data_IF_143881303218
#
_entry.id   IF_143881303218
#
_cell.length_a   1.000
_cell.length_b   1.000
_cell.length_c   1.000
_cell.angle_alpha   90.00
_cell.angle_beta   90.00
_cell.angle_gamma   90.00
#
_symmetry.space_group_name_H-M   'P 1'
#
loop_
_entity.id
_entity.type
_entity.pdbx_description
1 polymer ?
#
# COMPACT_ATOMS: atom_id res chain seq x y z
N UNK A 1 -19.12 -32.84 -77.59
CA UNK A 1 -18.26 -32.02 -76.69
C UNK A 1 -18.92 -30.30 -75.98
N UNK A 2 -20.31 -30.86 -75.92
CA UNK A 2 -20.81 -29.68 -74.31
C UNK A 2 -21.15 -29.96 -73.92
N UNK A 3 -20.68 -31.45 -72.90
CA UNK A 3 -20.76 -31.52 -71.61
C UNK A 3 -20.22 -31.45 -70.68
N UNK A 4 -18.81 -31.21 -71.01
CA UNK A 4 -17.81 -30.96 -70.31
C UNK A 4 -17.34 -29.41 -69.56
N UNK A 5 -17.98 -28.20 -70.45
CA UNK A 5 -17.95 -27.10 -70.27
C UNK A 5 -18.70 -26.37 -68.75
N UNK A 6 -19.69 -26.92 -68.37
CA UNK A 6 -21.11 -26.79 -67.43
C UNK A 6 -20.41 -27.13 -66.13
N UNK A 7 -19.70 -28.40 -65.82
CA UNK A 7 -19.37 -28.92 -64.50
C UNK A 7 -18.22 -27.85 -64.10
N UNK A 8 -17.21 -27.07 -64.88
CA UNK A 8 -16.21 -26.46 -64.45
C UNK A 8 -16.76 -25.00 -63.77
N UNK A 9 -18.09 -24.53 -64.17
CA UNK A 9 -18.57 -23.06 -64.15
C UNK A 9 -19.26 -23.99 -62.53
N UNK A 10 -20.00 -24.80 -62.33
CA UNK A 10 -20.40 -25.33 -61.14
C UNK A 10 -19.43 -25.06 -60.07
N UNK A 11 -18.05 -26.02 -60.30
CA UNK A 11 -17.06 -25.83 -59.81
C UNK A 11 -16.56 -24.59 -58.87
N UNK A 12 -16.44 -23.61 -59.77
CA UNK A 12 -15.70 -22.14 -59.24
C UNK A 12 -16.98 -21.26 -58.60
N UNK A 13 -18.53 -21.26 -58.67
CA UNK A 13 -19.01 -20.84 -58.07
C UNK A 13 -19.08 -21.63 -56.25
N UNK A 14 -18.94 -22.48 -56.34
CA UNK A 14 -19.18 -23.26 -54.96
C UNK A 14 -18.01 -22.59 -53.85
N UNK A 15 -17.10 -22.50 -54.50
CA UNK A 15 -15.40 -22.24 -54.21
C UNK A 15 -15.48 -20.86 -53.67
N UNK A 16 -16.16 -19.81 -53.87
CA UNK A 16 -16.60 -18.15 -53.80
C UNK A 16 -17.74 -18.10 -53.21
N UNK A 17 -18.39 -19.02 -52.60
CA UNK A 17 -19.57 -18.95 -51.63
C UNK A 17 -19.03 -19.50 -50.20
N UNK A 18 -17.84 -20.35 -50.04
CA UNK A 18 -17.24 -20.31 -48.60
C UNK A 18 -16.48 -19.52 -48.30
N UNK A 19 -15.83 -18.78 -48.88
CA UNK A 19 -14.94 -17.84 -48.28
C UNK A 19 -15.62 -16.42 -47.69
N UNK A 20 -16.38 -15.84 -47.61
CA UNK A 20 -17.66 -15.17 -47.12
C UNK A 20 -18.40 -15.33 -45.94
N UNK A 21 -18.13 -16.89 -45.40
CA UNK A 21 -18.45 -16.85 -44.06
C UNK A 21 -17.45 -16.88 -43.03
N UNK A 22 -16.49 -16.64 -43.29
CA UNK A 22 -15.06 -16.30 -42.34
C UNK A 22 -14.53 -15.12 -41.79
N UNK A 23 -15.63 -14.15 -41.71
CA UNK A 23 -15.49 -12.56 -41.48
C UNK A 23 -16.24 -12.27 -40.87
N UNK A 24 -16.88 -12.92 -39.41
CA UNK A 24 -17.85 -12.25 -38.49
C UNK A 24 -16.75 -13.26 -37.34
N UNK A 25 -15.65 -13.04 -37.58
CA UNK A 25 -14.90 -12.74 -35.79
C UNK A 25 -14.80 -11.41 -35.19
N UNK A 26 -16.62 -10.66 -34.46
CA UNK A 26 -16.39 -9.64 -34.30
C UNK A 26 -14.62 -9.17 -33.22
N UNK A 27 -14.03 -8.25 -33.49
CA UNK A 27 -13.45 -6.93 -33.33
C UNK A 27 -13.77 -6.79 -32.14
N UNK A 28 -14.26 -7.36 -30.86
CA UNK A 28 -14.40 -6.57 -29.52
C UNK A 28 -13.10 -6.19 -29.52
N UNK A 29 -13.17 -5.14 -29.00
CA UNK A 29 -11.52 -3.86 -29.03
C UNK A 29 -11.58 -4.63 -27.61
N UNK A 30 -10.28 -4.71 -27.24
CA UNK A 30 -10.24 -5.13 -25.96
C UNK A 30 -10.27 -4.55 -24.53
N UNK A 31 -11.41 -4.30 -24.00
CA UNK A 31 -12.10 -3.57 -22.74
C UNK A 31 -10.46 -3.45 -22.21
N UNK A 32 -10.32 -1.75 -21.71
CA UNK A 32 -9.04 -1.59 -21.14
C UNK A 32 -9.15 -2.09 -19.79
N UNK A 33 -7.69 -2.69 -19.74
CA UNK A 33 -8.01 -3.68 -18.51
C UNK A 33 -7.34 -2.52 -17.80
N UNK A 34 -7.47 -2.58 -16.17
CA UNK A 34 -6.85 -1.81 -15.28
C UNK A 34 -5.75 -2.74 -14.58
N UNK A 35 -4.73 -1.68 -14.48
CA UNK A 35 -3.45 -2.51 -14.16
C UNK A 35 -3.01 -1.81 -12.78
N UNK A 36 -3.47 -2.80 -11.47
CA UNK A 36 -2.99 -2.25 -10.46
C UNK A 36 -1.36 -2.35 -10.36
N UNK A 37 -0.62 -1.04 -9.46
CA UNK A 37 1.00 -1.42 -9.69
C UNK A 37 0.99 -1.98 -8.26
N UNK A 38 1.95 -3.35 -7.95
CA UNK A 38 3.07 -3.43 -6.78
C UNK A 38 4.37 -2.93 -6.89
N UNK A 39 4.62 -2.50 -5.61
CA UNK A 39 6.19 -2.58 -5.55
C UNK A 39 6.79 -3.47 -5.06
N UNK A 40 7.94 -3.41 -5.09
CA UNK A 40 8.91 -4.97 -4.00
C UNK A 40 8.66 -5.05 -2.74
N UNK A 41 7.81 -4.47 -1.72
CA UNK A 41 7.37 -4.90 -0.54
C UNK A 41 6.05 -5.78 -0.49
N UNK A 42 6.22 -6.57 0.60
CA UNK A 42 4.59 -7.46 0.67
C UNK A 42 3.95 -6.97 0.39
N UNK A 43 3.59 -6.00 1.55
CA UNK A 43 2.05 -4.81 1.63
C UNK A 43 2.14 -4.54 0.38
N UNK A 44 2.89 -3.90 -0.65
CA UNK A 44 2.22 -3.59 -2.19
C UNK A 44 1.48 -4.61 -2.71
N UNK A 45 2.37 -5.45 -2.80
CA UNK A 45 1.70 -7.10 -3.23
C UNK A 45 0.57 -7.40 -2.69
N UNK A 46 -0.04 -7.03 -1.49
CA UNK A 46 -1.23 -7.23 -0.81
C UNK A 46 -2.59 -6.47 -1.69
N UNK A 47 -1.71 -5.02 -1.01
CA UNK A 47 -2.75 -3.76 -1.75
C UNK A 47 -3.04 -3.85 -3.04
N UNK A 48 -2.31 -4.40 -3.68
CA UNK A 48 -2.52 -4.30 -4.97
C UNK A 48 -3.42 -5.39 -5.72
N UNK A 49 -3.76 -6.30 -4.55
CA UNK A 49 -4.35 -8.13 -4.91
C UNK A 49 -5.91 -7.45 -4.21
N UNK A 50 -5.53 -6.52 -3.48
CA UNK A 50 -6.91 -5.95 -2.82
C UNK A 50 -7.39 -5.05 -3.93
N UNK A 51 -6.76 -4.17 -4.32
CA UNK A 51 -7.60 -2.85 -5.18
C UNK A 51 -7.86 -3.53 -6.67
N UNK A 52 -7.26 -4.72 -7.18
CA UNK A 52 -7.70 -5.64 -8.61
C UNK A 52 -8.41 -6.23 -8.44
N UNK A 53 -8.97 -7.32 -7.14
CA UNK A 53 -9.80 -8.03 -6.98
C UNK A 53 -11.13 -7.13 -6.56
N UNK A 54 -11.10 -5.93 -5.85
CA UNK A 54 -12.25 -5.01 -5.51
C UNK A 54 -12.58 -4.36 -6.51
N UNK A 55 -11.74 -4.09 -7.50
CA UNK A 55 -12.15 -3.11 -8.65
C UNK A 55 -13.03 -4.69 -9.87
N UNK A 56 -12.49 -5.41 -10.20
CA UNK A 56 -12.62 -7.05 -10.94
C UNK A 56 -14.17 -7.33 -10.20
N UNK A 57 -14.53 -7.41 -8.85
CA UNK A 57 -16.05 -7.19 -8.52
C UNK A 57 -17.06 -5.95 -9.24
N UNK A 58 -16.64 -5.20 -10.01
CA UNK A 58 -17.44 -4.27 -10.67
C UNK A 58 -17.55 -5.05 -11.97
N UNK A 59 -17.39 -5.72 -12.40
CA UNK A 59 -16.96 -5.91 -13.94
C UNK A 59 -16.01 -5.61 -14.33
N UNK A 60 -15.08 -4.96 -14.04
CA UNK A 60 -14.17 -4.35 -14.53
C UNK A 60 -12.59 -5.80 -15.22
N UNK A 61 -12.11 -5.58 -16.18
CA UNK A 61 -11.02 -6.36 -16.50
C UNK A 61 -9.83 -6.19 -15.49
N UNK A 62 -9.41 -6.54 -14.92
CA UNK A 62 -8.15 -6.36 -13.86
C UNK A 62 -6.79 -7.07 -13.58
N UNK A 63 -5.57 -6.59 -13.93
CA UNK A 63 -4.29 -6.97 -14.02
C UNK A 63 -3.52 -6.57 -12.65
N UNK A 64 -2.92 -7.55 -11.51
CA UNK A 64 -1.83 -6.74 -11.02
C UNK A 64 -0.34 -7.00 -11.73
N UNK A 65 0.76 -5.80 -11.57
CA UNK A 65 1.67 -5.79 -12.32
C UNK A 65 2.75 -5.53 -11.01
N UNK A 66 3.32 -6.94 -10.83
CA UNK A 66 4.32 -6.84 -9.50
C UNK A 66 5.84 -6.66 -9.80
N UNK A 67 6.19 -6.15 -8.51
CA UNK A 67 7.58 -6.17 -8.61
C UNK A 67 8.23 -4.53 -9.25
N UNK A 68 7.51 -3.79 -9.52
CA UNK A 68 7.63 -2.31 -10.24
C UNK A 68 8.34 -1.30 -9.36
N UNK A 69 9.52 -2.25 -8.05
CA UNK A 69 10.68 -1.74 -7.69
C UNK A 69 10.22 -0.59 -6.42
N UNK A 70 11.07 0.28 -5.99
CA UNK A 70 10.58 1.93 -5.15
C UNK A 70 9.66 2.25 -5.48
N UNK A 71 8.68 3.23 -4.67
CA UNK A 71 7.77 4.37 -4.90
C UNK A 71 8.61 5.09 -6.17
N UNK A 72 9.51 5.89 -6.25
CA UNK A 72 10.00 6.65 -7.39
C UNK A 72 9.76 5.48 -8.65
N UNK A 73 9.93 4.10 -8.76
CA UNK A 73 10.03 3.13 -9.93
C UNK A 73 8.05 3.05 -10.27
N UNK A 74 7.70 3.03 -9.58
CA UNK A 74 5.83 2.63 -9.67
C UNK A 74 5.13 3.93 -10.28
N UNK A 75 5.51 4.98 -9.30
CA UNK A 75 5.09 6.37 -9.53
C UNK A 75 5.41 6.92 -10.65
N UNK A 76 6.48 6.50 -11.57
CA UNK A 76 7.31 6.81 -12.76
C UNK A 76 5.96 6.12 -13.89
N UNK A 77 5.82 4.47 -13.32
CA UNK A 77 5.00 3.91 -14.29
C UNK A 77 3.56 4.42 -13.87
N UNK A 78 2.62 4.78 -13.53
CA UNK A 78 1.85 5.47 -13.22
C UNK A 78 1.79 6.39 -13.70
N UNK A 79 2.88 7.74 -14.05
CA UNK A 79 2.65 8.44 -14.69
C UNK A 79 3.03 8.38 -16.19
N UNK A 80 3.20 6.95 -16.44
CA UNK A 80 3.93 7.10 -18.24
C UNK A 80 2.89 6.23 -18.24
N UNK A 81 1.39 6.02 -17.55
CA UNK A 81 0.28 5.13 -17.92
C UNK A 81 0.64 3.72 -18.58
N UNK A 82 1.44 3.28 -17.64
CA UNK A 82 1.82 1.74 -17.82
C UNK A 82 0.99 0.68 -16.56
N UNK A 83 0.60 1.10 -15.57
CA UNK A 83 0.12 1.00 -14.34
C UNK A 83 -0.95 2.48 -14.01
N UNK A 84 -2.19 2.15 -13.84
CA UNK A 84 -3.57 2.87 -13.40
C UNK A 84 -3.87 2.81 -11.84
N UNK A 85 -3.51 2.26 -11.02
CA UNK A 85 -3.70 2.23 -9.53
C UNK A 85 -2.70 1.94 -8.54
N UNK A 86 -2.31 2.53 -7.73
CA UNK A 86 -1.62 1.67 -7.16
C UNK A 86 -1.66 1.99 -5.46
N UNK A 87 -1.55 1.59 -4.31
CA UNK A 87 -1.69 0.84 -2.72
C UNK A 87 -0.57 2.29 -2.66
N UNK A 88 -0.65 3.18 -1.71
CA UNK A 88 0.34 3.84 -1.09
C UNK A 88 -0.24 4.37 0.43
N UNK A 89 0.90 4.60 1.31
CA UNK A 89 0.75 5.78 2.48
C UNK A 89 0.51 6.93 2.53
N UNK A 90 -0.38 7.65 3.15
CA UNK A 90 -0.64 9.00 3.09
C UNK A 90 1.03 9.65 3.46
N UNK A 91 1.64 9.47 4.52
CA UNK A 91 2.80 9.93 4.99
C UNK A 91 3.75 9.97 4.33
N UNK A 92 4.18 9.31 4.21
CA UNK A 92 5.45 9.10 2.78
C UNK A 92 5.01 9.24 1.56
N UNK A 93 3.98 9.23 0.90
CA UNK A 93 3.33 9.66 -0.11
C UNK A 93 3.48 11.64 -0.22
N UNK A 94 3.01 11.86 0.73
CA UNK A 94 3.09 13.39 1.00
C UNK A 94 4.70 13.87 1.31
N UNK A 95 5.49 12.76 1.94
CA UNK A 95 6.77 12.89 2.13
C UNK A 95 7.60 13.13 0.65
N UNK A 96 7.06 12.37 -0.13
CA UNK A 96 7.96 12.25 -1.37
C UNK A 96 7.22 13.43 -2.15
N UNK A 97 6.54 13.77 -2.39
CA UNK A 97 5.67 14.89 -3.07
C UNK A 97 6.44 16.52 -2.43
N UNK A 98 6.40 16.63 -1.14
CA UNK A 98 6.58 17.67 -0.72
C UNK A 98 7.75 17.16 0.20
N UNK A 99 8.84 17.50 1.04
CA UNK A 99 9.69 17.16 1.68
C UNK A 99 9.61 18.15 3.06
N UNK A 100 9.28 19.43 2.52
CA UNK A 100 8.50 20.10 4.19
C UNK A 100 8.04 20.16 4.74
N UNK A 101 6.71 19.59 3.98
CA UNK A 101 5.51 19.34 4.15
C UNK A 101 5.34 18.85 6.01
N UNK A 102 4.64 20.38 7.06
CA UNK A 102 5.01 19.34 8.48
C UNK A 102 3.73 19.15 8.92
N UNK A 103 2.53 19.13 7.88
CA UNK A 103 1.30 18.78 8.43
C UNK A 103 0.77 16.69 9.08
N UNK A 104 0.87 16.33 9.89
CA UNK A 104 0.72 14.78 10.70
C UNK A 104 -0.46 14.42 11.07
N UNK A 105 -1.38 15.18 11.60
CA UNK A 105 -2.75 14.98 11.56
C UNK A 105 -3.74 13.79 10.08
N UNK A 106 -4.25 12.98 10.04
CA UNK A 106 -4.72 12.04 8.51
C UNK A 106 -5.15 12.84 8.00
N UNK A 107 -6.05 14.01 8.36
CA UNK A 107 -7.32 14.96 7.35
C UNK A 107 -6.27 16.06 6.36
N UNK A 108 -4.99 16.42 7.13
CA UNK A 108 -4.70 17.49 7.00
C UNK A 108 -3.43 17.15 6.00
N UNK A 109 -2.79 16.08 6.20
CA UNK A 109 -1.59 15.11 5.73
C UNK A 109 -2.45 14.76 4.14
N UNK A 110 -3.91 13.98 4.16
CA UNK A 110 -4.58 13.82 2.40
C UNK A 110 -5.03 14.56 1.89
N UNK A 111 -4.82 16.12 2.61
CA UNK A 111 -5.40 17.43 2.11
C UNK A 111 -4.40 17.90 1.33
N UNK A 112 -3.09 17.85 1.88
CA UNK A 112 -1.71 17.95 1.35
C UNK A 112 -1.19 17.23 0.37
N UNK A 113 -1.25 16.33 0.84
CA UNK A 113 -1.26 15.24 -0.32
C UNK A 113 -1.85 15.35 -1.79
N UNK A 114 -3.11 15.50 -1.52
CA UNK A 114 -4.28 15.97 -3.07
C UNK A 114 -3.74 17.08 -3.23
N UNK A 115 -3.20 18.30 -2.80
CA UNK A 115 -3.15 19.62 -3.53
C UNK A 115 -1.51 19.17 -3.71
N UNK A 116 -0.44 18.19 -3.00
CA UNK A 116 1.02 18.32 -4.22
C UNK A 116 1.24 17.34 -5.10
N UNK A 117 -0.31 16.16 -5.61
CA UNK A 117 0.01 14.96 -6.86
C UNK A 117 -0.07 15.86 -7.92
N UNK A 118 0.84 15.97 -8.84
CA UNK A 118 1.28 15.99 -10.19
C UNK A 118 -0.17 15.88 -10.51
N UNK A 119 -0.94 16.88 -11.75
CA UNK A 119 -1.97 17.13 -12.53
C UNK A 119 -2.61 15.46 -12.96
N UNK A 120 -3.38 15.27 -13.00
CA UNK A 120 -4.03 14.11 -13.61
C UNK A 120 -3.63 12.82 -12.93
N UNK A 121 -2.97 13.30 -11.46
CA UNK A 121 -3.51 11.87 -10.71
C UNK A 121 -4.45 12.22 -9.58
N UNK A 122 -4.96 11.23 -8.64
CA UNK A 122 -6.12 11.46 -7.55
C UNK A 122 -5.70 10.52 -6.09
N UNK A 123 -6.43 10.95 -5.17
CA UNK A 123 -6.37 9.59 -4.34
C UNK A 123 -7.94 9.75 -4.22
N UNK A 124 -8.61 8.23 -3.72
CA UNK A 124 -9.51 7.90 -2.77
C UNK A 124 -9.88 8.29 -1.51
N UNK A 125 -10.63 7.59 -0.80
CA UNK A 125 -10.86 7.62 0.49
C UNK A 125 -9.74 7.02 1.11
N UNK A 126 -8.72 7.26 2.35
CA UNK A 126 -8.24 6.64 2.92
C UNK A 126 -8.42 5.71 3.71
N UNK A 127 -7.91 4.46 3.95
CA UNK A 127 -8.29 3.23 5.23
C UNK A 127 -8.28 3.89 6.91
N UNK A 128 -9.13 4.73 7.24
CA UNK A 128 -9.07 5.20 8.56
C UNK A 128 -8.46 4.12 9.54
N UNK A 129 -9.27 2.97 9.50
CA UNK A 129 -8.88 1.62 10.44
C UNK A 129 -6.97 1.58 9.77
N UNK A 130 -6.77 1.48 9.45
CA UNK A 130 -5.92 1.12 9.05
C UNK A 130 -4.22 2.11 9.10
N UNK A 131 -4.00 2.09 10.62
CA UNK A 131 -3.05 2.94 10.68
C UNK A 131 -1.71 2.29 10.98
N UNK A 132 -0.22 2.44 9.53
CA UNK A 132 0.08 1.53 9.65
C UNK A 132 1.96 2.76 10.32
N UNK A 133 1.35 3.74 11.09
CA UNK A 133 2.90 4.90 11.44
C UNK A 133 3.56 3.88 12.23
N UNK A 134 4.38 4.75 12.54
CA UNK A 134 5.61 4.00 13.52
C UNK A 134 5.16 4.38 15.13
N UNK A 135 5.56 3.55 15.47
CA UNK A 135 5.23 3.33 17.34
C UNK A 135 6.67 3.85 17.61
N UNK A 136 6.31 4.51 18.90
CA UNK A 136 7.52 5.23 19.94
C UNK A 136 8.02 4.24 20.96
N UNK A 137 8.72 3.43 21.61
CA UNK A 137 9.08 2.57 22.46
C UNK A 137 9.53 3.29 23.59
N UNK A 138 9.08 2.43 24.63
CA UNK A 138 10.17 2.52 26.15
C UNK A 138 10.43 1.37 26.68
N UNK A 139 11.20 0.89 27.88
CA UNK A 139 11.51 0.18 28.15
C UNK A 139 9.88 -0.14 29.20
N UNK A 140 9.33 -1.17 29.61
CA UNK A 140 8.09 -1.14 30.95
C UNK A 140 8.30 0.02 31.87
N UNK A 141 9.96 -0.63 32.59
CA UNK A 141 10.62 -0.05 33.64
C UNK A 141 10.81 1.45 33.26
N UNK A 142 11.21 1.94 32.42
CA UNK A 142 11.69 3.14 32.14
C UNK A 142 9.81 4.19 32.04
N UNK A 143 9.08 3.50 31.25
CA UNK A 143 8.24 4.39 31.02
C UNK A 143 7.10 4.38 31.94
N UNK A 144 7.10 3.78 33.06
CA UNK A 144 6.84 3.54 34.31
C UNK A 144 7.13 4.62 35.54
N UNK A 145 8.84 4.61 35.77
CA UNK A 145 9.57 5.21 36.51
C UNK A 145 9.26 6.71 36.38
N UNK A 146 9.27 6.81 35.03
CA UNK A 146 9.32 7.85 34.44
C UNK A 146 8.03 8.71 34.20
N UNK A 147 6.83 7.87 34.59
CA UNK A 147 5.62 8.16 34.07
C UNK A 147 5.17 8.69 33.00
N UNK A 148 5.78 8.29 31.53
CA UNK A 148 5.66 8.43 30.19
C UNK A 148 4.96 7.67 29.84
N UNK A 149 3.91 7.76 29.32
CA UNK A 149 2.32 6.98 28.84
C UNK A 149 2.57 7.74 27.50
N UNK A 150 2.48 8.75 27.22
CA UNK A 150 2.46 9.42 25.76
C UNK A 150 3.55 10.23 24.77
N UNK A 151 3.76 9.90 23.83
CA UNK A 151 4.57 11.00 22.92
C UNK A 151 4.96 12.32 23.56
N UNK A 152 3.75 12.71 24.25
CA UNK A 152 3.82 14.52 24.42
C UNK A 152 4.80 14.36 25.80
N UNK A 153 4.69 13.12 26.39
CA UNK A 153 5.36 12.92 27.62
C UNK A 153 6.46 12.78 27.40
N UNK A 154 7.23 12.25 26.77
CA UNK A 154 8.42 12.33 25.96
C UNK A 154 9.44 13.21 25.88
N UNK A 155 8.54 13.93 25.06
CA UNK A 155 8.95 15.22 23.95
C UNK A 155 10.28 16.57 24.68
N UNK A 156 9.38 16.51 26.52
CA UNK A 156 10.72 17.46 26.91
C UNK A 156 12.25 16.79 27.43
N UNK A 157 11.91 15.94 26.76
CA UNK A 157 13.10 15.13 27.25
C UNK A 157 13.98 14.31 26.76
N UNK A 158 13.86 14.09 25.19
CA UNK A 158 14.36 13.97 23.88
C UNK A 158 15.59 14.36 23.62
N UNK A 159 15.94 15.54 23.95
CA UNK A 159 17.49 16.30 23.62
C UNK A 159 18.33 15.31 24.02
N UNK A 160 18.63 14.32 25.69
CA UNK A 160 19.39 13.82 25.80
C UNK A 160 19.04 12.41 25.63
N UNK A 161 18.68 11.88 24.71
CA UNK A 161 18.07 10.45 24.13
C UNK A 161 18.59 9.98 23.07
N UNK A 162 18.95 8.43 22.87
CA UNK A 162 19.77 8.26 21.88
C UNK A 162 17.83 7.63 21.26
N UNK A 163 17.75 7.52 20.23
CA UNK A 163 16.91 6.74 19.07
C UNK A 163 17.21 5.46 18.89
N UNK A 164 16.44 3.99 18.62
CA UNK A 164 17.06 2.67 17.95
C UNK A 164 16.03 3.50 16.74
N UNK A 165 16.18 2.82 15.21
CA UNK A 165 15.12 2.85 14.57
C UNK A 165 15.40 1.68 13.64
N UNK A 166 14.05 0.70 13.58
CA UNK A 166 14.08 -0.12 12.89
C UNK A 166 12.90 -0.23 11.80
N UNK A 167 13.06 -1.02 10.64
CA UNK A 167 11.67 -1.51 9.86
C UNK A 167 11.16 -2.63 10.04
N UNK A 168 9.64 -2.86 9.73
CA UNK A 168 9.09 -4.03 10.22
C UNK A 168 9.38 -4.97 8.86
N UNK A 169 10.15 -5.64 8.58
CA UNK A 169 9.80 -6.12 7.12
C UNK A 169 8.92 -6.77 6.42
N UNK A 170 8.33 -6.24 5.26
CA UNK A 170 7.44 -6.53 4.62
C UNK A 170 6.60 -5.25 4.14
N UNK A 171 6.79 -4.12 4.64
CA UNK A 171 6.25 -2.39 4.59
C UNK A 171 6.43 -1.99 3.64
N UNK A 172 6.14 -1.18 2.74
CA UNK A 172 6.34 0.03 2.38
C UNK A 172 7.56 0.70 2.58
N UNK A 173 8.19 1.14 2.18
CA UNK A 173 9.67 2.05 2.30
C UNK A 173 8.91 3.34 2.92
N UNK A 174 8.99 3.68 4.24
CA UNK A 174 9.05 5.07 4.57
C UNK A 174 9.84 5.94 3.90
N UNK A 175 9.89 7.19 4.18
CA UNK A 175 10.08 8.17 3.13
C UNK A 175 12.10 8.26 4.01
N UNK A 176 12.09 7.60 4.88
CA UNK A 176 13.36 7.30 5.47
C UNK A 176 13.87 8.54 6.30
N UNK A 177 12.86 9.49 6.94
CA UNK A 177 13.14 10.05 7.63
C UNK A 177 11.93 10.23 8.90
N UNK A 178 11.72 9.59 9.46
CA UNK A 178 10.41 9.42 10.32
C UNK A 178 11.42 10.00 11.74
N UNK A 179 10.46 11.29 12.02
CA UNK A 179 10.32 12.07 13.02
C UNK A 179 9.14 12.03 13.98
N UNK A 180 9.68 12.58 15.09
CA UNK A 180 8.62 12.27 16.37
C UNK A 180 8.92 14.11 16.88
N UNK A 181 7.98 14.53 16.49
CA UNK A 181 7.84 16.44 16.59
C UNK A 181 7.51 16.54 18.08
N UNK A 182 8.58 17.65 18.26
CA UNK A 182 8.58 18.03 19.77
C UNK A 182 10.09 17.56 20.19
N UNK A 183 10.60 16.02 19.59
CA UNK A 183 12.02 15.35 19.87
C UNK A 183 12.72 15.43 18.78
N UNK A 184 13.74 16.04 18.94
CA UNK A 184 15.43 16.70 18.93
C UNK A 184 16.35 15.50 19.70
N UNK A 185 16.25 14.21 19.16
CA UNK A 185 17.32 13.39 19.85
C UNK A 185 18.77 13.43 19.76
N UNK A 186 19.46 13.41 21.13
CA UNK A 186 20.73 13.31 20.81
C UNK A 186 21.92 12.37 19.61
N UNK A 187 21.17 11.29 19.33
CA UNK A 187 21.42 10.57 18.14
C UNK A 187 20.13 9.74 17.86
N UNK A 188 20.75 9.00 16.79
CA UNK A 188 19.77 7.73 15.97
C UNK A 188 20.53 6.65 15.68
N UNK A 189 20.35 5.78 15.61
CA UNK A 189 20.54 4.13 15.62
C UNK A 189 19.85 3.48 14.87
N UNK A 190 20.58 3.31 13.77
CA UNK A 190 19.56 1.87 13.49
C UNK A 190 20.07 0.22 13.03
N UNK A 191 18.72 -0.31 12.85
CA UNK A 191 18.89 -1.64 13.25
C UNK A 191 18.15 -2.27 11.97
N UNK A 192 18.63 -3.53 12.42
CA UNK A 192 18.26 -4.08 11.25
C UNK A 192 16.92 -4.76 11.09
N UNK A 193 15.98 -5.15 11.63
CA UNK A 193 14.88 -5.43 12.48
C UNK A 193 14.50 -5.18 13.78
N UNK A 194 12.99 -5.33 13.99
CA UNK A 194 12.55 -5.04 15.07
C UNK A 194 13.00 -5.66 16.35
N UNK A 195 13.70 -6.81 16.63
CA UNK A 195 14.09 -8.30 17.65
C UNK A 195 15.17 -7.28 18.15
N UNK A 196 16.46 -6.71 16.91
CA UNK A 196 17.80 -5.83 17.35
C UNK A 196 17.56 -4.74 18.21
N UNK A 197 16.46 -4.27 17.91
CA UNK A 197 15.72 -2.78 18.11
C UNK A 197 15.61 -3.15 19.54
N UNK A 198 14.42 -4.31 19.70
CA UNK A 198 14.19 -4.57 20.97
C UNK A 198 15.06 -4.73 22.22
N UNK A 199 16.09 -6.12 21.43
CA UNK A 199 16.85 -6.32 22.34
C UNK A 199 17.72 -5.09 23.08
N UNK A 200 18.19 -3.76 21.77
CA UNK A 200 18.85 -2.62 21.93
C UNK A 200 18.19 -1.98 23.29
N UNK A 201 16.87 -1.97 23.06
CA UNK A 201 16.39 -1.28 24.61
C UNK A 201 16.15 -1.76 25.57
N UNK A 202 16.36 -2.99 25.91
CA UNK A 202 16.63 -4.10 27.07
C UNK A 202 17.70 -3.90 27.42
N UNK A 203 19.05 -4.03 26.88
CA UNK A 203 20.08 -4.07 27.03
C UNK A 203 20.61 -2.31 27.95
N UNK A 204 19.70 -1.55 27.29
CA UNK A 204 19.82 -0.45 27.93
C UNK A 204 21.03 0.62 26.24
N UNK A 205 21.20 0.45 25.36
CA UNK A 205 21.65 0.81 24.23
C UNK A 205 21.73 2.36 23.83
N UNK A 206 20.03 2.10 23.44
CA UNK A 206 19.29 2.89 23.36
C UNK A 206 18.25 3.39 24.21
N UNK A 207 17.25 4.28 24.55
CA UNK A 207 16.74 4.87 25.22
C UNK A 207 15.20 4.67 24.85
N UNK A 208 15.34 5.01 24.16
CA UNK A 208 13.48 5.09 22.92
C UNK A 208 13.90 4.32 21.42
N UNK A 209 12.79 3.43 21.26
CA UNK A 209 13.09 2.65 20.14
C UNK A 209 11.94 3.62 18.83
N UNK A 210 11.70 3.17 18.29
CA UNK A 210 10.87 4.03 16.58
C UNK A 210 10.96 3.01 16.14
N UNK A 211 9.86 2.16 15.92
CA UNK A 211 9.75 0.87 15.09
C UNK A 211 8.39 1.35 13.86
N UNK A 212 9.33 0.87 13.23
CA UNK A 212 8.58 1.27 11.64
C UNK A 212 7.23 0.10 11.70
N UNK A 213 6.15 0.79 11.42
CA UNK A 213 4.60 0.26 11.54
C UNK A 213 4.18 -0.36 12.85
N UNK A 214 2.94 -1.08 12.69
CA UNK A 214 2.45 -1.28 13.66
C UNK A 214 2.91 -2.63 14.66
N UNK A 215 2.80 -2.86 15.62
CA UNK A 215 3.49 -3.95 16.50
C UNK A 215 2.65 -5.42 16.19
N UNK A 216 1.74 -5.60 15.19
CA UNK A 216 0.97 -6.61 15.15
C UNK A 216 1.53 -7.24 13.96
N UNK A 217 2.56 -6.43 12.53
CA UNK A 217 3.52 -7.38 11.88
C UNK A 217 4.68 -7.61 12.65
N UNK A 218 4.70 -7.59 14.18
CA UNK A 218 6.10 -8.28 14.55
C UNK A 218 6.12 -8.68 16.15
N UNK A 219 5.05 -9.73 15.74
CA UNK A 219 4.73 -10.15 17.56
C UNK A 219 6.09 -10.29 18.42
N UNK A 220 6.13 -9.91 19.11
CA UNK A 220 6.92 -10.21 20.40
C UNK A 220 7.59 -9.16 20.11
N UNK A 221 7.60 -8.18 19.16
CA UNK A 221 8.90 -7.23 19.23
C UNK A 221 8.55 -6.23 20.25
N UNK A 222 7.61 -5.83 20.40
CA UNK A 222 7.34 -5.17 21.78
C UNK A 222 7.14 -5.73 23.51
N UNK A 223 7.53 -7.50 23.24
CA UNK A 223 7.75 -8.09 24.80
C UNK A 223 8.54 -7.27 25.53
N UNK A 224 7.95 -6.49 26.69
CA UNK A 224 8.49 -6.00 28.00
C UNK A 224 9.13 -4.64 27.38
N UNK A 225 8.48 -4.34 26.48
CA UNK A 225 8.19 -2.62 25.69
C UNK A 225 6.81 -1.67 26.62
N UNK A 226 6.93 -0.33 26.66
CA UNK A 226 5.82 0.43 26.30
C UNK A 226 5.90 0.45 25.52
N UNK A 227 4.36 0.34 24.33
CA UNK A 227 4.12 1.41 23.17
C UNK A 227 3.48 2.30 23.76
N UNK A 228 3.63 3.92 23.61
CA UNK A 228 3.31 5.16 23.81
C UNK A 228 2.30 5.32 22.71
N UNK A 229 1.44 5.79 23.78
CA UNK A 229 0.09 6.48 23.27
C UNK A 229 0.63 7.93 22.40
N UNK A 230 0.29 8.24 20.79
CA UNK A 230 0.50 9.24 20.00
C UNK A 230 -1.05 9.54 19.66
N UNK A 231 -1.55 9.98 20.74
CA UNK A 231 -3.28 10.70 19.59
C UNK A 231 -3.10 12.29 19.46
N UNK A 232 -1.99 13.04 19.54
CA UNK A 232 -1.33 14.18 19.11
C UNK A 232 -0.77 13.74 17.50
N UNK A 233 -0.50 13.28 16.94
CA UNK A 233 0.46 12.71 15.96
C UNK A 233 1.74 13.22 16.01
N UNK A 234 1.78 13.75 17.09
CA UNK A 234 3.59 13.34 17.32
C UNK A 234 4.49 12.66 16.25
N UNK A 235 4.05 12.16 15.57
CA UNK A 235 4.25 10.76 14.53
C UNK A 235 3.14 11.14 13.45
N UNK A 236 3.55 11.36 11.97
CA UNK A 236 2.77 11.71 11.08
C UNK A 236 2.43 10.33 10.77
N UNK A 237 0.87 10.86 10.47
CA UNK A 237 -0.06 9.94 9.84
C UNK A 237 0.11 9.21 8.53
N UNK A 238 -0.20 7.50 8.57
CA UNK A 238 0.45 6.14 7.56
C UNK A 238 -1.23 5.66 7.50
N UNK A 239 -2.14 5.88 7.04
CA UNK A 239 -2.84 5.44 6.73
C UNK A 239 -3.11 4.83 5.19
N UNK A 240 -3.06 4.07 4.57
CA UNK A 240 -3.63 3.19 3.49
C UNK A 240 -4.78 3.94 2.03
N UNK A 241 -3.89 4.08 1.53
CA UNK A 241 -5.00 4.66 0.05
C UNK A 241 -4.70 4.53 -1.11
N UNK A 242 -5.93 4.16 -1.84
CA UNK A 242 -5.68 4.18 -3.22
C UNK A 242 -5.08 5.69 -4.07
N UNK A 243 -4.28 5.83 -5.21
CA UNK A 243 -3.88 6.19 -6.05
C UNK A 243 -3.93 6.29 -7.22
N UNK A 244 -4.17 6.79 -8.41
CA UNK A 244 -4.85 6.36 -9.49
C UNK A 244 -5.16 7.95 -10.29
N UNK A 245 -5.07 7.32 -11.26
CA UNK A 245 -5.11 8.53 -12.88
C UNK A 245 -6.84 9.21 -12.73
N UNK A 246 -6.82 10.09 -12.81
CA UNK A 246 -8.24 11.30 -13.03
C UNK A 246 -8.89 10.45 -14.18
N UNK A 247 -10.28 10.30 -13.94
CA UNK A 247 -11.32 10.03 -15.14
C UNK A 247 -10.86 8.78 -15.59
N UNK A 248 -10.09 7.97 -15.07
CA UNK A 248 -10.04 6.72 -15.19
C UNK A 248 -10.90 5.62 -14.95
N UNK A 249 -11.52 6.06 -13.20
CA UNK A 249 -12.33 5.03 -12.59
C UNK A 249 -14.00 5.43 -12.75
N UNK A 250 -14.66 5.09 -13.01
CA UNK A 250 -16.32 5.55 -12.77
C UNK A 250 -16.45 5.69 -11.51
N UNK A 251 -17.76 5.94 -11.38
CA UNK A 251 -18.01 6.52 -9.66
C UNK A 251 -18.25 4.91 -9.21
N UNK A 252 -18.74 3.62 -9.67
CA UNK A 252 -19.02 2.35 -9.07
C UNK A 252 -17.25 1.77 -8.82
N UNK A 253 -16.79 2.04 -9.55
CA UNK A 253 -15.64 1.80 -9.13
C UNK A 253 -14.70 2.43 -7.65
N UNK A 254 -14.83 3.69 -7.97
CA UNK A 254 -14.41 4.70 -6.94
C UNK A 254 -14.99 4.47 -5.34
N UNK A 255 -16.25 4.20 -5.63
CA UNK A 255 -17.26 3.68 -4.52
C UNK A 255 -16.60 2.25 -3.78
N UNK A 256 -16.38 1.27 -4.65
CA UNK A 256 -15.48 0.33 -4.23
C UNK A 256 -14.31 0.43 -3.49
N UNK A 257 -13.35 0.80 -4.36
CA UNK A 257 -12.12 1.85 -3.23
C UNK A 257 -12.69 1.68 -1.80
N UNK A 258 -13.58 2.89 -1.87
CA UNK A 258 -13.73 3.64 -0.33
C UNK A 258 -14.74 2.37 0.29
N UNK A 259 -15.24 1.72 0.00
CA UNK A 259 -16.11 0.18 0.91
C UNK A 259 -14.43 -0.15 1.15
N UNK A 260 -13.70 -0.80 0.86
CA UNK A 260 -12.18 -1.42 0.74
C UNK A 260 -11.44 -0.31 2.01
N UNK A 261 -11.40 1.24 2.15
CA UNK A 261 -11.30 1.86 2.59
C UNK A 261 -11.64 1.65 3.88
N UNK A 262 -12.86 1.57 4.36
CA UNK A 262 -14.02 1.50 5.37
C UNK A 262 -13.71 0.46 5.72
N UNK A 263 -13.57 -0.61 5.23
CA UNK A 263 -13.46 -1.88 6.07
C UNK A 263 -11.86 -2.65 6.56
N UNK A 264 -10.87 -2.13 5.53
CA UNK A 264 -9.70 -2.24 5.95
C UNK A 264 -8.70 -2.05 7.49
N UNK A 265 -8.37 -2.97 8.13
CA UNK A 265 -8.25 -2.64 9.54
C UNK A 265 -6.74 -2.90 9.65
N UNK A 266 -5.76 -2.37 10.46
CA UNK A 266 -4.24 -2.16 10.67
C UNK A 266 -4.30 -3.84 11.04
N UNK A 267 -5.00 -4.53 12.26
CA UNK A 267 -4.91 -5.96 12.34
C UNK A 267 -4.65 -7.01 11.34
N UNK A 268 -6.00 -6.88 10.28
CA UNK A 268 -6.32 -7.49 9.29
C UNK A 268 -5.26 -7.21 8.03
N UNK A 269 -4.72 -6.26 7.49
CA UNK A 269 -3.43 -5.90 6.84
C UNK A 269 -2.16 -6.56 7.50
N UNK A 270 -2.04 -6.36 8.94
CA UNK A 270 -0.94 -7.02 9.00
C UNK A 270 -0.58 -9.06 9.14
N UNK A 271 -1.88 -9.00 9.72
CA UNK A 271 -1.95 -10.26 9.30
C UNK A 271 -2.30 -10.97 7.82
N UNK A 272 -2.88 -10.05 6.85
CA UNK A 272 -2.51 -10.83 5.51
C UNK A 272 -0.91 -10.80 5.17
N UNK A 273 0.15 -9.74 5.50
CA UNK A 273 1.59 -9.25 5.01
C UNK A 273 2.02 -10.61 5.47
N UNK A 274 1.70 -11.15 7.36
CA UNK A 274 2.00 -11.84 7.80
C UNK A 274 1.99 -13.38 7.05
N UNK A 275 0.97 -13.47 6.87
CA UNK A 275 0.52 -14.57 5.92
C UNK A 275 1.24 -15.14 4.70
N UNK A 276 1.38 -13.86 4.24
CA UNK A 276 2.43 -14.06 2.80
C UNK A 276 4.05 -14.20 3.19
N UNK A 277 4.79 -13.13 4.30
CA UNK A 277 5.84 -13.30 4.53
C UNK A 277 6.14 -14.15 5.48
N UNK A 278 5.56 -14.85 6.37
CA UNK A 278 5.82 -15.80 7.12
C UNK A 278 5.49 -17.64 7.01
N UNK A 279 4.43 -17.41 6.27
CA UNK A 279 3.77 -18.55 5.46
C UNK A 279 3.54 -19.50 4.15
N UNK A 280 4.09 -17.73 3.50
CA UNK A 280 4.50 -18.11 1.84
C UNK A 280 3.16 -18.31 1.28
N UNK A 281 2.31 -17.71 1.79
CA UNK A 281 0.43 -17.90 1.05
C UNK A 281 0.82 -16.62 0.19
N UNK A 282 -0.19 -17.44 -1.25
CA UNK A 282 -0.03 -15.93 -2.28
C UNK A 282 -0.51 -15.18 -1.89
N UNK A 283 -0.30 -13.61 -2.23
CA UNK A 283 -0.86 -12.56 -2.05
C UNK A 283 -2.21 -12.34 -2.42
N UNK A 284 -1.94 -12.77 -3.96
CA UNK A 284 -4.28 -12.97 -4.43
C UNK A 284 -5.17 -13.82 -3.34
N UNK A 285 -4.47 -15.13 -2.67
CA UNK A 285 -5.16 -15.72 -2.20
C UNK A 285 -5.37 -15.05 -0.77
N UNK A 286 -4.50 -14.50 -0.21
CA UNK A 286 -5.15 -13.43 1.36
C UNK A 286 -6.01 -12.38 0.66
N UNK A 287 -5.38 -11.65 -0.39
CA UNK A 287 -6.52 -10.75 -0.10
C UNK A 287 -7.91 -11.31 -0.94
N UNK A 288 -8.14 -11.80 -1.54
CA UNK A 288 -9.36 -12.75 -1.60
C UNK A 288 -10.26 -13.26 -0.73
N UNK A 289 -9.61 -14.27 -0.02
CA UNK A 289 -10.21 -14.42 0.93
C UNK A 289 -10.32 -13.06 1.88
N UNK A 290 -10.61 -11.98 1.98
CA UNK A 290 -10.53 -10.72 2.56
C UNK A 290 -11.32 -10.45 1.59
N UNK A 291 -11.43 -10.19 1.06
CA UNK A 291 -12.65 -9.57 0.00
C UNK A 291 -13.92 -10.20 0.41
N UNK A 292 -13.94 -11.81 0.02
CA UNK A 292 -15.03 -12.57 0.55
C UNK A 292 -15.49 -12.70 1.67
N UNK A 293 -14.23 -12.19 3.04
CA UNK A 293 -15.01 -12.42 4.16
C UNK A 293 -15.90 -11.02 4.45
N UNK A 294 -15.50 -9.87 3.28
CA UNK A 294 -16.54 -8.48 3.68
C UNK A 294 -17.06 -8.10 3.03
N UNK A 295 -17.55 -9.07 2.08
CA UNK A 295 -18.56 -9.15 0.58
C UNK A 295 -17.91 -8.08 -0.39
N UNK A 296 -16.75 -7.55 -0.49
CA UNK A 296 -16.55 -6.83 -1.07
C UNK A 296 -16.10 -6.91 -2.70
#
# INVERSE_FOLDING_TARGET
>A
MVLAASQRVLARLLVVASVALAVSCGNEEPTPSITVAAGDSIESSVLAEIYAGALARTGARTAVAPGLGRRADYLAALDADRVQVVGEHTGALLAHLDEHATVRRPEEVVKAVSAALPEGLVVSDRAEGADLRPRVLLTAQAAAQDKVRTVGDLAPRCGGLTVGVATTPGLLPSAGRERVDGCDFAATVAFPDPAALRKALLDGHVQVGLLGGPPELAPGATDGLAVLADDDYAVRAENVLPLFRKGLLDQRQIKKLNYVAGELMTDELAAMIRSVRDDGAAPGEVARAWLDKHAL
#
